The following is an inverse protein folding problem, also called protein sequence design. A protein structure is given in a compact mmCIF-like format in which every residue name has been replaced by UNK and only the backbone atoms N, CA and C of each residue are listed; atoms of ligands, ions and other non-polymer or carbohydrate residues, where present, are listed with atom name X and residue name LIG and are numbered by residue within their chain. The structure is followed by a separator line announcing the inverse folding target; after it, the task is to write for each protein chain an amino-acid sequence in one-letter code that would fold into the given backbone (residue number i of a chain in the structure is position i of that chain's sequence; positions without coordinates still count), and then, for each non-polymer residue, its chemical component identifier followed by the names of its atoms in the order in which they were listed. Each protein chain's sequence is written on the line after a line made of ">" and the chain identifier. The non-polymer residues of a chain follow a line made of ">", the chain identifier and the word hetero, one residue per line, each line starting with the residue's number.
data_IF_200124346935
#
_entry.id   IF_200124346935
#
_cell.length_a   1.000
_cell.length_b   1.000
_cell.length_c   1.000
_cell.angle_alpha   90.00
_cell.angle_beta   90.00
_cell.angle_gamma   90.00
#
_symmetry.space_group_name_H-M   'P 1'
#
loop_
_entity.id
_entity.type
_entity.pdbx_description
1 polymer ?
#
# COMPACT_ATOMS: atom_id res chain seq x y z
N UNK A 1 -19.92 56.66 -1.47
CA UNK A 1 -18.40 56.85 -1.72
C UNK A 1 -17.70 55.74 -1.91
N UNK A 2 -17.50 54.77 -0.78
CA UNK A 2 -16.32 53.88 -0.97
C UNK A 2 -16.81 52.56 -0.32
N UNK A 3 -18.08 52.47 -0.69
CA UNK A 3 -18.56 51.05 -0.93
C UNK A 3 -18.26 49.99 -1.51
N UNK A 4 -17.72 50.28 -2.57
CA UNK A 4 -17.75 49.75 -3.78
C UNK A 4 -17.16 48.32 -3.62
N UNK A 5 -15.59 48.60 -3.37
CA UNK A 5 -14.86 47.44 -3.21
C UNK A 5 -15.02 46.39 -2.62
N UNK A 6 -15.73 46.75 -1.50
CA UNK A 6 -15.70 45.59 0.14
C UNK A 6 -16.33 44.46 -0.37
N UNK A 7 -17.83 44.75 -1.42
CA UNK A 7 -18.28 44.13 -1.57
C UNK A 7 -17.99 42.65 -3.08
N UNK A 8 -17.08 43.73 -3.80
CA UNK A 8 -16.65 42.73 -4.56
C UNK A 8 -15.37 41.36 -3.92
N UNK A 9 -14.56 41.75 -3.07
CA UNK A 9 -13.74 41.06 -2.43
C UNK A 9 -14.26 40.11 -1.85
N UNK A 10 -15.48 40.35 -0.84
CA UNK A 10 -16.65 39.26 -0.39
C UNK A 10 -16.89 38.05 -1.48
N UNK A 11 -17.31 38.51 -2.17
CA UNK A 11 -17.58 37.48 -3.48
C UNK A 11 -16.17 36.62 -4.28
N UNK A 12 -15.10 37.50 -4.71
CA UNK A 12 -13.95 36.98 -5.00
C UNK A 12 -13.36 35.75 -3.88
N UNK A 13 -13.53 35.68 -2.38
CA UNK A 13 -13.43 34.97 -1.57
C UNK A 13 -13.89 33.56 -1.65
N UNK A 14 -15.35 33.82 -1.71
CA UNK A 14 -16.84 32.77 -1.77
C UNK A 14 -15.51 31.75 -3.32
N UNK A 15 -15.53 32.44 -4.01
CA UNK A 15 -15.91 31.63 -5.44
C UNK A 15 -14.65 30.97 -4.92
N UNK A 16 -12.84 31.46 -4.48
CA UNK A 16 -11.61 30.41 -3.87
C UNK A 16 -12.39 29.58 -3.36
N UNK A 17 -12.58 29.61 -2.21
CA UNK A 17 -13.58 28.18 -1.27
C UNK A 17 -13.89 27.19 -2.01
N UNK A 18 -14.92 27.63 -3.21
CA UNK A 18 -15.62 26.61 -3.85
C UNK A 18 -14.84 26.28 -4.80
N UNK A 19 -13.84 26.49 -5.31
CA UNK A 19 -12.88 25.52 -5.93
C UNK A 19 -12.62 25.07 -5.42
N UNK A 20 -11.91 24.89 -4.03
CA UNK A 20 -11.15 23.93 -3.65
C UNK A 20 -12.44 22.95 -3.44
N UNK A 21 -13.27 23.15 -2.95
CA UNK A 21 -14.19 22.01 -2.70
C UNK A 21 -14.47 21.06 -3.61
N UNK A 22 -14.56 21.73 -4.76
CA UNK A 22 -14.61 20.37 -6.10
C UNK A 22 -13.21 19.75 -6.59
N UNK A 23 -12.38 20.40 -6.23
CA UNK A 23 -10.88 19.44 -6.07
C UNK A 23 -10.83 17.99 -5.69
N UNK A 24 -11.56 17.65 -4.73
CA UNK A 24 -11.33 16.57 -3.90
C UNK A 24 -12.31 15.60 -4.74
N UNK A 25 -11.80 14.31 -4.53
CA UNK A 25 -12.17 12.90 -4.87
C UNK A 25 -12.12 11.78 -3.66
N UNK A 26 -13.18 11.08 -3.63
CA UNK A 26 -13.05 9.75 -2.97
C UNK A 26 -13.20 8.60 -3.67
N UNK A 27 -11.82 8.11 -2.85
CA UNK A 27 -12.42 6.09 -3.63
C UNK A 27 -13.16 5.82 -2.50
N UNK A 28 -14.11 4.67 -3.15
CA UNK A 28 -14.89 3.62 -2.19
C UNK A 28 -13.72 2.51 -1.65
N UNK A 29 -12.85 2.77 -2.80
CA UNK A 29 -11.63 1.30 -2.43
C UNK A 29 -11.24 1.37 -0.74
N UNK A 30 -11.31 -0.23 -0.49
CA UNK A 30 -10.55 -0.18 1.14
C UNK A 30 -9.89 -1.70 1.03
N UNK A 31 -9.31 -1.74 1.69
CA UNK A 31 -8.44 -3.44 2.15
C UNK A 31 -9.21 -4.05 3.31
N UNK A 32 -9.94 -5.16 3.24
CA UNK A 32 -10.48 -5.80 3.74
C UNK A 32 -9.54 -6.63 5.07
N UNK A 33 -8.75 -7.21 4.01
CA UNK A 33 -7.84 -8.21 4.74
C UNK A 33 -6.81 -8.08 4.25
N UNK A 34 -5.42 -8.35 4.96
CA UNK A 34 -4.22 -8.59 4.31
C UNK A 34 -3.24 -9.66 5.17
N UNK A 35 -2.74 -10.55 4.51
CA UNK A 35 -1.84 -11.28 5.19
C UNK A 35 -0.84 -12.05 4.29
N UNK A 36 0.38 -12.69 5.29
CA UNK A 36 1.29 -13.29 5.03
C UNK A 36 1.17 -14.50 4.72
N UNK A 37 1.26 -15.52 3.82
CA UNK A 37 0.96 -17.25 3.92
C UNK A 37 2.75 -17.66 3.19
N UNK A 38 2.91 -18.84 3.56
CA UNK A 38 3.63 -19.48 2.81
C UNK A 38 3.23 -20.25 1.54
N UNK A 39 1.74 -20.22 0.74
CA UNK A 39 1.14 -20.94 -0.34
C UNK A 39 0.31 -19.79 -0.52
N UNK A 40 0.63 -20.20 -2.11
CA UNK A 40 0.00 -19.21 -3.18
C UNK A 40 -1.53 -18.80 -2.76
N UNK A 41 -2.33 -19.80 -2.30
CA UNK A 41 -3.65 -20.07 -2.31
C UNK A 41 -3.98 -18.77 -0.77
N UNK A 42 -3.16 -18.65 0.44
CA UNK A 42 -2.97 -17.94 0.69
C UNK A 42 -3.66 -18.41 2.20
N UNK A 43 -4.15 -19.87 2.40
CA UNK A 43 -4.52 -20.79 3.11
C UNK A 43 -3.82 -20.97 4.72
N UNK A 44 -2.11 -20.83 4.40
CA UNK A 44 -0.95 -21.37 5.75
C UNK A 44 -0.15 -20.17 6.00
N UNK A 45 -1.47 -19.05 6.59
CA UNK A 45 -1.13 -17.85 7.21
C UNK A 45 -0.08 -18.19 8.05
N UNK A 46 0.81 -17.08 8.36
CA UNK A 46 2.14 -17.07 8.85
C UNK A 46 2.73 -15.58 8.82
N UNK A 47 3.64 -15.36 9.96
CA UNK A 47 4.29 -14.11 10.06
C UNK A 47 5.85 -14.74 10.27
N UNK A 48 6.01 -16.32 10.21
CA UNK A 48 7.47 -16.46 10.33
C UNK A 48 7.82 -17.77 9.32
N UNK A 49 8.59 -17.33 8.36
CA UNK A 49 9.27 -18.07 7.31
C UNK A 49 10.27 -18.67 7.85
N UNK A 50 10.62 -20.00 6.58
CA UNK A 50 11.87 -20.27 6.81
C UNK A 50 13.01 -19.89 5.60
N UNK A 51 13.98 -20.20 5.78
CA UNK A 51 14.57 -19.46 4.42
C UNK A 51 14.64 -19.56 2.99
N UNK A 52 14.49 -21.31 2.75
CA UNK A 52 13.48 -21.41 1.50
C UNK A 52 12.41 -20.93 1.06
N UNK A 53 11.44 -20.04 1.59
CA UNK A 53 10.13 -19.68 1.69
C UNK A 53 10.25 -19.30 0.47
N UNK A 54 8.93 -19.09 -0.01
CA UNK A 54 8.52 -17.72 -1.32
C UNK A 54 7.71 -16.95 0.16
N UNK A 55 7.72 -15.62 -0.27
CA UNK A 55 7.03 -15.23 0.54
C UNK A 55 5.82 -14.78 -0.56
N UNK A 56 4.42 -14.59 0.04
CA UNK A 56 3.43 -14.51 -0.41
C UNK A 56 2.66 -13.05 0.34
N UNK A 57 1.93 -12.52 -0.40
CA UNK A 57 0.78 -11.79 0.52
C UNK A 57 -0.08 -11.17 -0.31
N UNK A 58 -1.13 -11.75 0.52
CA UNK A 58 -2.61 -11.24 -0.09
C UNK A 58 -3.06 -10.05 0.60
N UNK A 59 -4.17 -9.01 -0.47
CA UNK A 59 -4.68 -8.49 -0.28
C UNK A 59 -5.91 -8.76 -0.72
N UNK A 60 -7.13 -8.31 0.19
CA UNK A 60 -8.66 -8.43 -0.33
C UNK A 60 -9.25 -7.49 -0.40
N UNK A 61 -8.75 -6.59 -1.74
CA UNK A 61 -9.68 -5.33 -1.85
C UNK A 61 -11.19 -5.30 -2.47
N UNK A 62 -12.02 -4.57 -1.53
CA UNK A 62 -13.23 -4.31 -1.83
C UNK A 62 -13.84 -2.89 -2.46
N UNK A 63 -14.73 -2.95 -2.81
CA UNK A 63 -15.41 -1.65 -3.45
C UNK A 63 -14.54 -0.72 -4.08
N UNK A 64 -13.68 -1.60 -4.98
CA UNK A 64 -12.23 -0.57 -5.84
C UNK A 64 -12.94 -0.44 -6.76
N UNK A 65 -13.14 0.66 -7.66
CA UNK A 65 -12.84 0.54 -9.38
C UNK A 65 -11.62 -0.44 -9.80
N UNK A 66 -11.96 -0.37 -11.04
CA UNK A 66 -11.16 -1.14 -12.08
C UNK A 66 -9.77 -0.76 -12.02
N UNK A 67 -9.66 0.26 -11.60
CA UNK A 67 -8.48 1.00 -11.60
C UNK A 67 -7.51 1.49 -11.12
N UNK A 68 -8.11 0.84 -9.43
CA UNK A 68 -7.10 0.59 -8.42
C UNK A 68 -5.95 0.24 -8.84
N UNK A 69 -4.98 0.67 -8.04
CA UNK A 69 -3.82 0.90 -7.91
C UNK A 69 -2.77 0.21 -6.85
N UNK A 70 -2.31 -0.90 -6.85
CA UNK A 70 -1.76 -1.84 -5.97
C UNK A 70 -0.55 -1.92 -6.00
N UNK A 71 0.60 -1.82 -4.74
CA UNK A 71 1.95 -1.28 -5.24
C UNK A 71 2.16 -2.29 -3.38
N UNK A 72 3.07 -3.15 -3.90
CA UNK A 72 3.82 -3.97 -2.78
C UNK A 72 5.54 -3.57 -2.64
N UNK A 73 5.90 -2.89 -1.25
CA UNK A 73 7.37 -2.19 -1.44
C UNK A 73 7.62 -3.19 -0.23
N UNK A 74 8.91 -4.27 -0.66
CA UNK A 74 9.44 -4.88 0.20
C UNK A 74 10.79 -4.59 0.85
N UNK A 75 10.47 -4.95 2.15
CA UNK A 75 11.92 -3.76 2.64
C UNK A 75 12.40 -5.22 3.72
N UNK A 76 14.11 -5.19 3.73
CA UNK A 76 14.67 -6.17 4.59
C UNK A 76 14.92 -5.00 5.65
N UNK A 77 14.30 -5.08 6.68
CA UNK A 77 14.34 -4.12 8.21
C UNK A 77 15.53 -4.50 8.85
N UNK A 78 15.60 -5.81 9.24
CA UNK A 78 17.03 -5.72 10.26
C UNK A 78 17.13 -7.10 9.90
N UNK A 79 18.33 -7.45 9.10
CA UNK A 79 18.60 -8.93 8.27
C UNK A 79 19.94 -8.78 8.37
N UNK A 80 20.69 -10.21 8.88
CA UNK A 80 21.63 -10.37 9.03
C UNK A 80 22.70 -10.45 7.78
N UNK A 81 24.04 -9.32 8.12
CA UNK A 81 25.11 -9.06 6.44
C UNK A 81 23.92 -8.04 5.79
N UNK A 82 23.17 -7.72 6.03
CA UNK A 82 22.53 -6.60 5.44
C UNK A 82 22.12 -5.23 5.60
N UNK A 83 22.32 -3.97 5.03
CA UNK A 83 22.12 -2.62 5.68
C UNK A 83 20.51 -2.52 6.22
N UNK A 84 20.46 -1.91 7.43
CA UNK A 84 18.94 -1.83 7.28
C UNK A 84 18.08 -1.19 6.72
N UNK A 85 16.78 -1.61 6.55
CA UNK A 85 15.59 -0.98 5.63
C UNK A 85 16.06 -0.51 4.46
N UNK A 86 16.64 -1.74 4.14
CA UNK A 86 16.70 -2.11 2.61
C UNK A 86 15.83 -2.47 1.78
N UNK A 87 15.47 -1.67 0.54
CA UNK A 87 14.17 -2.12 -0.37
C UNK A 87 14.37 -3.18 -1.26
N UNK A 88 13.95 -4.44 -1.26
CA UNK A 88 14.85 -5.45 -1.94
C UNK A 88 13.80 -5.69 -3.55
N UNK A 89 12.42 -5.21 -3.41
CA UNK A 89 11.18 -5.35 -4.72
C UNK A 89 10.58 -4.17 -4.32
N UNK A 90 9.49 -3.99 -5.62
CA UNK A 90 8.42 -3.38 -5.76
C UNK A 90 7.76 -3.90 -6.74
N UNK A 91 6.39 -3.69 -6.75
CA UNK A 91 5.89 -4.37 -7.40
C UNK A 91 4.26 -3.45 -7.52
N UNK A 92 3.64 -3.14 -8.78
CA UNK A 92 2.45 -2.97 -8.73
C UNK A 92 1.51 -3.15 -9.35
N UNK A 93 -0.05 -3.18 -9.05
CA UNK A 93 -1.01 -4.29 -10.27
C UNK A 93 -2.45 -2.78 -9.97
N UNK A 94 -2.50 -2.93 -11.53
CA UNK A 94 -3.94 -2.55 -11.62
C UNK A 94 -4.88 -4.18 -11.26
N UNK A 95 -5.81 -3.13 -10.37
CA UNK A 95 -7.18 -4.05 -10.14
C UNK A 95 -8.39 -3.71 -9.72
N UNK A 96 -9.33 -4.36 -9.90
CA UNK A 96 -10.81 -4.03 -9.33
C UNK A 96 -10.97 -4.60 -7.64
N UNK A 97 -11.99 -5.06 -7.57
CA UNK A 97 -12.13 -5.85 -6.36
C UNK A 97 -11.71 -7.41 -6.20
N UNK A 98 -11.30 -7.95 -5.26
CA UNK A 98 -10.88 -9.16 -5.62
C UNK A 98 -10.03 -9.30 -4.36
N UNK A 99 -9.21 -10.71 -4.69
CA UNK A 99 -7.88 -10.75 -3.55
C UNK A 99 -6.68 -10.40 -4.76
N UNK A 100 -6.00 -10.39 -4.47
CA UNK A 100 -4.77 -9.77 -4.99
C UNK A 100 -3.70 -10.31 -4.50
N UNK A 101 -2.85 -10.96 -4.55
CA UNK A 101 -1.42 -11.75 -4.09
C UNK A 101 -0.01 -11.39 -4.89
N UNK A 102 0.65 -10.47 -3.76
CA UNK A 102 1.89 -10.39 -4.20
C UNK A 102 2.83 -11.85 -3.66
N UNK A 103 3.74 -11.55 -4.46
CA UNK A 103 4.89 -12.95 -4.18
C UNK A 103 6.71 -12.60 -4.46
N UNK A 104 7.39 -12.96 -3.46
CA UNK A 104 8.64 -12.49 -3.66
C UNK A 104 9.46 -14.01 -3.44
N UNK A 105 10.17 -14.23 -4.21
CA UNK A 105 11.02 -15.40 -4.35
C UNK A 105 12.61 -15.01 -4.52
N UNK A 106 13.25 -16.23 -3.64
CA UNK A 106 14.52 -15.51 -4.15
C UNK A 106 15.58 -17.20 -4.36
N UNK A 107 16.60 -16.58 -5.48
CA UNK A 107 16.84 -17.79 -6.07
C UNK A 107 18.13 -18.87 -5.05
N UNK A 108 18.35 -17.81 -3.66
CA UNK A 108 19.66 -17.90 -2.67
C UNK A 108 18.50 -18.38 -1.13
N UNK A 109 18.74 -18.93 -0.50
CA UNK A 109 18.37 -18.69 0.69
C UNK A 109 17.71 -17.07 1.41
N UNK A 110 17.57 -16.81 1.64
CA UNK A 110 16.40 -15.68 2.80
C UNK A 110 17.74 -15.74 3.89
N UNK A 111 18.26 -14.09 4.07
CA UNK A 111 18.93 -13.96 5.30
C UNK A 111 17.91 -13.97 6.67
N UNK A 112 18.38 -14.38 7.75
CA UNK A 112 17.79 -14.07 8.68
C UNK A 112 17.45 -12.90 9.34
N UNK A 113 16.31 -12.75 9.57
CA UNK A 113 16.05 -11.22 10.43
C UNK A 113 14.35 -10.82 10.57
N UNK A 114 14.07 -9.39 10.50
CA UNK A 114 13.32 -8.81 10.39
C UNK A 114 12.70 -8.27 8.92
N UNK A 115 11.24 -8.49 7.88
CA UNK A 115 11.62 -8.22 7.28
C UNK A 115 9.70 -7.05 7.88
N UNK A 116 9.79 -6.75 6.22
CA UNK A 116 8.20 -5.60 5.80
C UNK A 116 7.43 -6.12 4.81
N UNK A 117 6.78 -6.13 4.13
CA UNK A 117 5.99 -5.62 3.08
C UNK A 117 5.02 -4.41 3.15
N UNK A 118 5.02 -3.05 2.72
CA UNK A 118 4.31 -2.09 2.82
C UNK A 118 3.41 -2.05 1.55
N UNK A 119 2.19 -1.96 2.12
CA UNK A 119 1.24 -2.20 0.75
C UNK A 119 0.74 -0.55 0.48
N UNK A 120 0.54 -0.13 -0.50
CA UNK A 120 0.24 1.24 -0.79
C UNK A 120 -1.58 0.93 -1.84
N UNK A 121 -2.11 2.02 -1.89
CA UNK A 121 -3.26 1.84 -2.58
C UNK A 121 -3.59 3.19 -2.77
N UNK A 122 -3.78 3.05 -4.21
CA UNK A 122 -3.58 4.16 -5.06
C UNK A 122 -2.33 5.55 -4.56
N UNK A 123 -0.93 5.50 -4.35
CA UNK A 123 0.10 5.94 -3.84
C UNK A 123 -0.37 6.40 -2.04
N UNK A 124 -1.22 5.92 -1.57
CA UNK A 124 -1.29 5.60 -0.34
C UNK A 124 -0.85 4.33 0.53
N UNK A 125 0.07 4.76 1.72
CA UNK A 125 0.22 3.43 2.41
C UNK A 125 -1.00 3.06 3.34
N UNK A 126 -1.21 2.01 3.26
CA UNK A 126 -2.51 1.62 3.36
C UNK A 126 -2.62 0.40 4.90
N UNK A 127 -1.61 -0.46 4.41
CA UNK A 127 -1.29 -1.84 5.13
C UNK A 127 0.12 -2.01 5.19
N UNK A 128 0.73 -2.23 6.38
CA UNK A 128 2.54 -3.27 6.86
C UNK A 128 2.20 -4.09 7.37
N UNK A 129 2.42 -5.42 6.44
CA UNK A 129 2.53 -6.78 7.20
C UNK A 129 4.03 -6.77 7.39
N UNK A 130 4.31 -7.03 8.73
CA UNK A 130 5.95 -7.55 9.44
C UNK A 130 5.83 -9.22 9.13
N UNK A 131 7.40 -9.44 9.29
CA UNK A 131 7.14 -10.90 8.99
C UNK A 131 8.84 -11.15 9.35
N UNK A 132 9.26 -12.00 9.73
CA UNK A 132 10.89 -12.81 9.82
C UNK A 132 11.01 -13.83 9.36
N UNK A 133 12.05 -13.96 8.80
CA UNK A 133 13.23 -15.29 8.82
C UNK A 133 13.78 -15.85 9.74
N UNK A 134 13.38 -17.07 9.96
CA UNK A 134 14.27 -17.84 11.26
C UNK A 134 15.34 -18.88 10.53
#
# INVERSE_FOLDING_TARGET
>A
MHSNGRLILAGISAVVLFVMACSFSFSTANIADAWMSTDEEGNNRTTSFAQDDVFYAHVDLRNAPDHTRLKAVWTAVEVEDTQPNLTINETEFVSGSGTVRFELSNTDLWPRGKYKVDIYMNDELAKTLEFEVR
#
